data_IF_270445797240
#
_entry.id   IF_270445797240
#
_cell.length_a   1.000
_cell.length_b   1.000
_cell.length_c   1.000
_cell.angle_alpha   90.00
_cell.angle_beta   90.00
_cell.angle_gamma   90.00
#
_symmetry.space_group_name_H-M   'P 1'
#
loop_
_entity.id
_entity.type
_entity.pdbx_description
1 polymer ?
#
# COMPACT_ATOMS: atom_id res chain seq x y z
N UNK A 1 -9.61 2.27 20.70
CA UNK A 1 -9.00 1.26 20.18
C UNK A 1 -8.40 0.29 20.51
N UNK A 2 -8.80 -0.47 21.68
CA UNK A 2 -7.76 -1.04 22.37
C UNK A 2 -7.03 -2.04 21.99
N UNK A 3 -6.29 -2.48 21.69
CA UNK A 3 -5.26 -3.32 21.07
C UNK A 3 -4.38 -3.16 19.92
N UNK A 4 -4.64 -1.60 19.28
CA UNK A 4 -4.06 -1.61 18.08
C UNK A 4 -2.78 -0.66 18.77
N UNK A 5 -1.43 -1.17 17.98
CA UNK A 5 0.01 -0.16 18.12
C UNK A 5 -0.20 1.02 17.90
N UNK A 6 0.35 1.99 19.03
CA UNK A 6 0.36 3.14 18.26
C UNK A 6 2.30 3.33 17.56
N UNK A 7 2.19 2.90 15.99
CA UNK A 7 3.35 3.09 15.14
C UNK A 7 3.08 3.91 13.87
N UNK A 8 3.91 5.12 14.41
CA UNK A 8 4.06 5.75 12.93
C UNK A 8 4.82 5.43 11.82
N UNK A 9 4.02 5.07 10.55
CA UNK A 9 4.41 5.21 9.57
C UNK A 9 5.40 5.68 8.71
N UNK A 10 5.41 7.18 9.16
CA UNK A 10 6.48 7.74 7.98
C UNK A 10 7.98 7.00 9.12
N UNK A 11 8.33 6.47 9.70
CA UNK A 11 9.32 6.04 10.16
C UNK A 11 9.89 4.70 10.11
N UNK A 12 10.88 3.94 9.92
CA UNK A 12 11.15 3.04 10.10
C UNK A 12 10.64 1.88 11.06
N UNK A 13 9.85 0.96 10.99
CA UNK A 13 9.57 -0.11 12.04
C UNK A 13 10.93 -1.61 12.32
N UNK A 14 11.03 -1.23 13.54
CA UNK A 14 12.31 -2.08 13.72
C UNK A 14 12.19 -2.87 14.79
N UNK A 15 10.73 -3.20 15.16
CA UNK A 15 10.14 -4.74 16.57
C UNK A 15 10.52 -5.64 15.43
N UNK A 16 11.80 -6.51 16.10
CA UNK A 16 11.73 -7.72 15.33
C UNK A 16 10.59 -8.84 15.56
N UNK A 17 9.66 -8.41 16.45
CA UNK A 17 8.72 -9.20 16.66
C UNK A 17 7.37 -9.07 15.44
N UNK A 18 7.35 -7.73 14.94
CA UNK A 18 6.77 -7.60 14.05
C UNK A 18 6.95 -7.72 12.62
N UNK A 19 8.60 -7.83 12.34
CA UNK A 19 9.08 -8.24 11.17
C UNK A 19 8.95 -9.65 10.22
N UNK A 20 8.47 -9.73 9.42
CA UNK A 20 8.28 -11.16 8.37
C UNK A 20 7.28 -11.98 9.21
N UNK A 21 6.26 -11.84 9.88
CA UNK A 21 5.26 -12.46 10.66
C UNK A 21 3.83 -12.66 10.46
N UNK A 22 3.44 -11.60 9.12
CA UNK A 22 2.29 -11.59 9.09
C UNK A 22 2.12 -11.88 7.60
N UNK A 23 1.04 -13.36 7.63
CA UNK A 23 0.63 -13.72 6.57
C UNK A 23 -0.63 -13.14 5.80
N UNK A 24 -1.20 -12.30 6.21
CA UNK A 24 -1.78 -10.88 5.47
C UNK A 24 -2.21 -9.57 6.00
N UNK A 25 -1.67 -8.81 5.53
CA UNK A 25 -2.12 -7.02 6.05
C UNK A 25 -3.04 -6.59 5.03
N UNK A 26 -4.15 -5.89 5.55
CA UNK A 26 -4.57 -4.77 4.97
C UNK A 26 -4.45 -3.46 4.72
N UNK A 27 -4.53 -3.08 3.86
CA UNK A 27 -4.12 -1.62 3.88
C UNK A 27 -5.53 -0.89 3.33
N UNK A 28 -6.52 -0.49 4.29
CA UNK A 28 -7.86 -0.24 3.77
C UNK A 28 -7.50 1.56 4.27
N UNK A 29 -7.54 2.10 3.63
CA UNK A 29 -8.11 3.63 3.71
C UNK A 29 -6.84 4.08 4.68
N UNK A 30 -5.39 3.93 5.14
CA UNK A 30 -4.53 4.53 5.63
C UNK A 30 -3.33 4.84 4.94
N UNK A 31 -2.59 4.01 4.64
CA UNK A 31 -1.35 4.97 3.57
C UNK A 31 -1.78 6.32 2.83
N UNK A 32 -2.96 6.60 2.52
CA UNK A 32 -3.15 7.80 1.77
C UNK A 32 -3.20 8.70 2.74
N UNK A 33 -2.97 9.04 4.08
CA UNK A 33 -2.56 9.54 4.79
C UNK A 33 -1.40 9.93 5.75
N UNK A 34 -0.44 8.93 5.04
CA UNK A 34 0.92 8.50 5.46
C UNK A 34 1.89 9.76 4.70
N UNK A 35 2.46 10.81 5.60
CA UNK A 35 3.26 11.48 4.30
C UNK A 35 4.33 11.33 3.96
N UNK A 36 4.91 10.10 4.40
CA UNK A 36 6.60 9.36 3.89
C UNK A 36 5.82 8.06 3.21
N UNK A 37 5.49 8.05 1.83
CA UNK A 37 4.80 6.98 0.84
C UNK A 37 5.60 5.69 0.93
N UNK A 38 6.76 6.06 0.91
CA UNK A 38 8.04 4.73 0.91
C UNK A 38 8.69 4.22 2.20
N UNK A 39 8.54 5.07 2.91
CA UNK A 39 8.97 4.27 4.56
C UNK A 39 7.12 3.43 4.73
N UNK A 40 6.33 3.98 4.66
CA UNK A 40 4.64 4.01 4.44
C UNK A 40 4.75 1.97 3.78
N UNK A 41 5.17 1.99 2.57
CA UNK A 41 4.72 0.63 2.10
C UNK A 41 6.46 -0.16 2.04
N UNK A 42 7.60 0.42 2.57
CA UNK A 42 8.39 -0.78 2.70
C UNK A 42 8.33 -1.22 4.36
N UNK A 43 7.47 -0.43 4.92
CA UNK A 43 7.11 -1.08 6.25
C UNK A 43 6.02 -2.04 5.74
N UNK A 44 5.45 -1.89 4.68
CA UNK A 44 4.15 -2.98 4.41
C UNK A 44 5.07 -4.28 4.13
N UNK A 45 5.67 -3.96 3.68
CA UNK A 45 6.55 -5.17 2.73
C UNK A 45 7.01 -5.95 3.63
N UNK A 46 8.01 -5.09 5.34
CA UNK A 46 8.76 -5.96 6.11
C UNK A 46 8.17 -6.38 6.99
N UNK A 47 6.90 -6.16 7.23
CA UNK A 47 5.52 -6.56 7.75
C UNK A 47 5.27 -8.41 7.40
N UNK A 48 5.23 -8.35 6.35
CA UNK A 48 4.25 -9.31 5.67
C UNK A 48 5.73 -10.15 5.35
N UNK A 49 5.17 -11.60 5.64
CA UNK A 49 6.48 -12.69 5.62
C UNK A 49 5.90 -13.50 4.15
N UNK A 50 7.39 -14.12 3.57
CA UNK A 50 7.29 -14.53 2.14
C UNK A 50 5.72 -15.37 1.79
N UNK A 51 5.45 -15.57 0.92
CA UNK A 51 4.21 -15.82 0.07
C UNK A 51 2.43 -15.01 1.11
N UNK A 52 3.08 -14.37 1.66
CA UNK A 52 2.16 -13.57 2.65
C UNK A 52 1.33 -12.86 1.76
N UNK A 53 0.04 -11.92 1.88
CA UNK A 53 -0.92 -11.64 0.95
C UNK A 53 -0.86 -9.61 1.49
N UNK A 54 -0.81 -8.67 0.57
CA UNK A 54 -1.27 -7.47 0.49
C UNK A 54 -2.40 -7.49 0.18
N UNK A 55 -3.70 -6.76 0.83
CA UNK A 55 -5.05 -6.13 0.21
C UNK A 55 -5.03 -4.86 0.17
N UNK A 56 -4.72 -3.69 -0.63
CA UNK A 56 -4.80 -2.43 -0.68
C UNK A 56 -6.30 -2.21 -0.99
N UNK A 57 -6.87 -1.07 -0.44
CA UNK A 57 -8.02 -0.44 -0.74
C UNK A 57 -7.98 1.06 -0.33
N UNK A 58 -7.72 1.33 -1.30
CA UNK A 58 -7.13 2.96 -1.88
C UNK A 58 -7.83 3.81 -2.58
N UNK A 59 -8.14 4.99 -2.18
CA UNK A 59 -8.76 6.02 -3.01
C UNK A 59 -8.36 6.27 -4.72
N UNK A 60 -9.81 5.71 -5.34
CA UNK A 60 -9.08 6.04 -6.38
C UNK A 60 -9.22 7.77 -7.12
N UNK A 61 -8.17 8.13 -8.05
CA UNK A 61 -8.05 9.47 -8.05
C UNK A 61 -9.28 10.30 -8.71
N UNK A 62 -9.87 11.06 -8.27
CA UNK A 62 -10.96 11.87 -8.67
C UNK A 62 -11.97 11.35 -7.21
N UNK A 63 -11.93 10.88 -6.38
CA UNK A 63 -12.83 10.15 -5.31
C UNK A 63 -12.62 10.72 -4.43
N UNK A 64 -13.40 11.31 -3.36
CA UNK A 64 -13.41 12.38 -2.13
C UNK A 64 -12.71 13.34 -1.94
N UNK A 65 -12.82 13.90 -3.21
CA UNK A 65 -12.04 15.01 -3.24
C UNK A 65 -11.33 16.19 -1.71
N UNK A 66 -10.18 15.97 -1.46
CA UNK A 66 -9.44 16.13 0.03
C UNK A 66 -9.39 15.72 0.39
N UNK A 67 -9.63 14.11 0.65
CA UNK A 67 -10.03 13.14 1.83
C UNK A 67 -8.98 13.05 2.57
N UNK A 68 -7.86 12.38 1.68
CA UNK A 68 -6.30 12.18 2.13
C UNK A 68 -5.08 13.20 1.20
N UNK A 69 -3.83 12.58 1.67
CA UNK A 69 -3.05 12.94 1.02
C UNK A 69 -2.29 12.91 -0.73
N UNK A 70 -3.04 11.36 -1.06
CA UNK A 70 -2.40 10.62 -2.02
C UNK A 70 -4.33 9.65 -2.57
N UNK A 71 -3.91 9.77 -3.51
CA UNK A 71 -4.97 9.14 -4.63
C UNK A 71 -4.36 8.09 -5.07
N UNK A 72 -4.78 6.97 -5.12
CA UNK A 72 -3.84 5.86 -6.25
C UNK A 72 -4.60 5.22 -7.27
N UNK A 73 -4.11 4.31 -8.38
CA UNK A 73 -4.20 4.31 -9.80
C UNK A 73 -3.52 2.00 -9.59
N UNK A 74 -4.21 1.45 -10.48
CA UNK A 74 -3.82 0.06 -10.99
C UNK A 74 -2.85 0.19 -10.80
N UNK A 75 -2.07 1.36 -11.83
CA UNK A 75 -0.92 1.05 -12.32
C UNK A 75 0.00 1.55 -11.55
N UNK A 76 -0.13 2.10 -9.96
CA UNK A 76 0.82 2.45 -9.55
C UNK A 76 0.82 0.42 -8.83
N UNK A 77 -0.12 -0.05 -8.72
CA UNK A 77 -0.18 -1.32 -8.25
C UNK A 77 0.76 -2.27 -8.90
N UNK A 78 0.51 -1.99 -10.27
CA UNK A 78 1.29 -3.05 -10.78
C UNK A 78 3.13 -2.88 -11.12
N UNK A 79 2.95 -1.56 -11.12
CA UNK A 79 4.52 -1.34 -11.31
C UNK A 79 5.06 -1.79 -9.92
N UNK A 80 4.70 -1.13 -8.64
CA UNK A 80 4.88 -1.93 -7.48
C UNK A 80 5.06 -3.59 -7.44
N UNK A 81 4.21 -4.52 -7.97
CA UNK A 81 4.31 -5.45 -8.19
C UNK A 81 5.51 -5.97 -9.09
N UNK A 82 5.36 -5.39 -10.20
CA UNK A 82 6.90 -6.00 -11.23
C UNK A 82 8.14 -5.54 -10.59
N UNK A 83 7.98 -4.34 -9.58
CA UNK A 83 9.33 -4.41 -9.09
C UNK A 83 9.74 -5.04 -7.72
N UNK A 84 9.04 -5.30 -7.33
CA UNK A 84 8.95 -5.89 -5.60
C UNK A 84 8.99 -7.52 -5.50
N UNK A 85 8.79 -8.06 -7.32
CA UNK A 85 8.36 -9.16 -7.29
C UNK A 85 7.21 -9.94 -7.10
N UNK A 86 6.05 -9.14 -6.57
CA UNK A 86 4.50 -9.49 -6.62
C UNK A 86 3.66 -10.06 -7.77
N UNK A 87 3.02 -11.31 -7.25
CA UNK A 87 2.09 -11.60 -8.26
C UNK A 87 0.32 -10.70 -7.77
N UNK A 88 -0.01 -10.29 -8.59
CA UNK A 88 -1.02 -9.68 -8.68
C UNK A 88 -2.40 -11.45 -8.22
N UNK A 89 -2.99 -11.21 -7.51
CA UNK A 89 -3.94 -12.14 -7.62
C UNK A 89 -5.38 -11.47 -7.61
N UNK A 90 -5.37 -10.30 -7.51
CA UNK A 90 -6.62 -9.50 -8.25
C UNK A 90 -6.87 -8.52 -7.81
N UNK A 91 -8.07 -7.88 -8.61
CA UNK A 91 -7.75 -6.42 -9.10
C UNK A 91 -9.63 -5.89 -9.16
N UNK A 92 -9.69 -4.83 -8.49
CA UNK A 92 -11.38 -4.64 -8.54
C UNK A 92 -11.42 -3.07 -8.23
N UNK A 93 -11.96 -2.28 -9.53
CA UNK A 93 -12.73 -1.24 -8.93
C UNK A 93 -14.29 -0.84 -8.79
N UNK A 94 -13.89 -0.46 -7.14
CA UNK A 94 -15.72 -0.84 -6.35
C UNK A 94 -15.86 0.78 -6.36
N UNK A 95 -17.09 0.84 -6.50
CA UNK A 95 -17.80 1.86 -7.03
C UNK A 95 -18.51 1.80 -4.65
N UNK A 96 -18.33 3.16 -4.27
CA UNK A 96 -19.30 2.95 -3.04
C UNK A 96 -20.19 3.65 -3.33
N UNK A 97 -21.42 3.34 -2.13
CA UNK A 97 -22.75 4.06 -2.74
C UNK A 97 -22.70 5.15 -2.04
N UNK A 98 -23.52 6.41 -2.61
CA UNK A 98 -23.67 7.48 -2.44
C UNK A 98 -23.16 8.61 -2.53
N UNK A 99 -22.26 8.72 -3.32
CA UNK A 99 -21.09 9.79 -4.25
C UNK A 99 -20.33 9.62 -5.35
N UNK A 100 -20.20 8.44 -6.12
CA UNK A 100 -19.94 8.12 -7.89
C UNK A 100 -18.57 8.17 -7.14
N UNK A 101 -17.71 8.01 -6.09
CA UNK A 101 -16.39 7.55 -5.15
C UNK A 101 -16.32 6.53 -5.44
N UNK A 102 -14.85 5.71 -5.67
CA UNK A 102 -14.33 4.14 -5.86
C UNK A 102 -12.80 4.11 -5.62
N UNK A 103 -12.89 2.81 -4.82
CA UNK A 103 -11.26 1.88 -4.48
C UNK A 103 -10.70 1.93 -5.85
N UNK A 104 -9.72 2.14 -5.87
CA UNK A 104 -8.74 0.92 -6.23
C UNK A 104 -8.56 -0.66 -5.62
N UNK A 105 -8.82 -1.56 -5.12
CA UNK A 105 -8.88 -2.67 -4.72
C UNK A 105 -7.87 -3.86 -5.21
N UNK A 106 -6.79 -3.98 -4.83
CA UNK A 106 -5.75 -5.08 -4.91
C UNK A 106 -4.88 -6.05 -4.33
N UNK A 107 -4.98 -7.22 -4.66
CA UNK A 107 -4.63 -8.06 -3.81
C UNK A 107 -3.39 -8.79 -4.02
N UNK A 108 -2.59 -8.86 -3.40
CA UNK A 108 -0.61 -8.91 -4.13
C UNK A 108 -0.26 -10.01 -3.55
N UNK A 109 0.79 -10.80 -3.68
CA UNK A 109 1.56 -11.98 -3.01
C UNK A 109 2.60 -11.65 -3.11
N UNK A 110 3.68 -11.37 -2.18
CA UNK A 110 5.15 -11.62 -1.81
C UNK A 110 5.62 -13.01 -2.33
N UNK A 111 5.98 -12.88 -3.75
CA UNK A 111 6.63 -14.06 -3.87
C UNK A 111 8.05 -14.33 -3.39
N UNK A 112 8.93 -13.67 -2.75
CA UNK A 112 10.73 -13.94 -2.46
C UNK A 112 10.39 -13.01 -1.37
N UNK A 113 11.21 -13.15 -0.35
CA UNK A 113 11.70 -12.06 0.90
C UNK A 113 12.66 -11.42 0.00
N UNK A 114 12.81 -10.75 -1.14
CA UNK A 114 13.85 -9.94 -1.34
C UNK A 114 13.86 -8.41 -0.51
N UNK A 115 14.53 -7.74 -0.38
CA UNK A 115 14.75 -6.47 0.03
C UNK A 115 13.79 -5.95 -0.74
N UNK A 116 12.84 -4.72 -0.19
CA UNK A 116 11.99 -3.45 -0.87
C UNK A 116 12.83 -2.51 -2.09
N UNK A 117 12.11 -2.32 -3.34
CA UNK A 117 13.26 -1.42 -3.81
C UNK A 117 13.49 -0.42 -2.81
N UNK A 118 14.41 0.34 -4.29
CA UNK A 118 15.18 1.43 -3.68
C UNK A 118 13.82 2.51 -3.41
N UNK A 119 14.54 3.58 -2.63
CA UNK A 119 13.32 5.18 -2.91
C UNK A 119 13.44 5.51 -3.77
N UNK A 120 14.81 5.48 -4.88
CA UNK A 120 14.65 6.30 -5.92
C UNK A 120 13.84 5.60 -7.04
N UNK A 121 13.95 3.93 -6.93
CA UNK A 121 12.82 3.09 -7.69
C UNK A 121 11.52 3.19 -7.78
N UNK A 122 11.46 3.34 -6.05
CA UNK A 122 9.59 4.14 -5.49
C UNK A 122 8.86 5.11 -6.36
N UNK A 123 9.81 6.12 -5.74
CA UNK A 123 9.43 7.60 -6.02
C UNK A 123 9.46 7.89 -7.93
N UNK A 124 10.26 7.03 -8.75
CA UNK A 124 10.21 6.70 -10.05
C UNK A 124 8.35 6.22 -10.39
N UNK A 125 8.17 5.76 -9.68
CA UNK A 125 6.51 4.95 -10.34
C UNK A 125 5.54 5.48 -9.11
N UNK A 126 5.60 5.93 -8.00
CA UNK A 126 4.59 6.95 -7.61
C UNK A 126 4.66 8.37 -7.99
N UNK A 127 5.64 8.61 -8.70
CA UNK A 127 5.85 10.39 -9.43
C UNK A 127 4.59 10.32 -10.56
N UNK A 128 4.66 8.78 -11.28
CA UNK A 128 3.85 9.01 -12.41
C UNK A 128 2.07 8.64 -12.41
N UNK A 129 2.17 7.93 -10.78
CA UNK A 129 0.82 7.24 -10.89
C UNK A 129 0.27 7.49 -9.54
N UNK A 130 0.98 7.92 -8.24
CA UNK A 130 0.02 8.68 -7.21
C UNK A 130 -0.40 10.16 -7.81
N UNK A 131 -0.79 10.64 -7.14
CA UNK A 131 -1.61 12.08 -7.49
C UNK A 131 -2.19 12.62 -5.89
N UNK A 132 -1.35 13.77 -5.71
CA UNK A 132 -1.50 14.61 -4.34
C UNK A 132 -3.45 15.00 -4.50
N UNK A 133 -3.73 14.92 -3.43
CA UNK A 133 -5.55 15.56 -3.43
C UNK A 133 -5.65 17.06 -3.39
#
# INVERSE_FOLDING_TARGET
MDGALPLDLCEPIQDPELIDQFDVLTNSGTSEHVEEEYECFKNLHSLVKQNGIFIHLNPKTGSWPRHGLYYYTFDFHHRLASQCDYEILRESDIALKGDQSHLVCVGLRKRASNPFISRAEFEKIALATIFRA
#
